data_IF_983303091358
#
_entry.id   IF_983303091358
#
_cell.length_a   1.000
_cell.length_b   1.000
_cell.length_c   1.000
_cell.angle_alpha   90.00
_cell.angle_beta   90.00
_cell.angle_gamma   90.00
#
_symmetry.space_group_name_H-M   'P 1'
#
loop_
_entity.id
_entity.type
_entity.pdbx_description
1 polymer ?
#
# COMPACT_ATOMS: atom_id res chain seq x y z
N UNK A 1 -9.83 2.16 -7.93
CA UNK A 1 -8.39 1.75 -7.58
C UNK A 1 -8.31 -0.04 -7.22
N UNK A 2 -7.28 -0.40 -7.13
CA UNK A 2 -6.90 -1.59 -6.67
C UNK A 2 -5.39 -2.23 -7.17
N UNK A 3 -5.29 -3.11 -6.50
CA UNK A 3 -3.88 -3.68 -5.89
C UNK A 3 -3.82 -4.41 -7.54
N UNK A 4 -2.73 -4.13 -8.73
CA UNK A 4 -2.07 -4.73 -9.50
C UNK A 4 -2.22 -6.43 -8.60
N UNK A 5 -2.08 -7.27 -9.70
CA UNK A 5 -1.93 -8.70 -9.57
C UNK A 5 -0.70 -9.24 -9.84
N UNK A 6 0.43 -9.73 -8.77
CA UNK A 6 1.46 -10.17 -8.85
C UNK A 6 2.30 -9.08 -8.22
N UNK A 7 1.82 -8.96 -6.71
CA UNK A 7 2.64 -7.70 -5.89
C UNK A 7 1.35 -8.36 -4.96
N UNK A 8 2.60 -8.54 -3.63
CA UNK A 8 2.68 -9.18 -2.47
C UNK A 8 3.42 -8.66 -1.42
N UNK A 9 2.75 -8.57 -0.10
CA UNK A 9 3.34 -7.64 1.09
C UNK A 9 3.59 -8.54 2.07
N UNK A 10 5.40 -8.98 2.15
CA UNK A 10 5.82 -9.96 2.74
C UNK A 10 6.60 -9.12 3.99
N UNK A 11 6.61 -9.81 5.18
CA UNK A 11 7.36 -8.85 6.66
C UNK A 11 8.65 -10.19 6.04
N UNK A 12 9.58 -9.00 5.77
CA UNK A 12 11.63 -9.65 6.06
C UNK A 12 12.56 -8.97 6.91
N UNK A 13 12.44 -9.93 7.62
CA UNK A 13 13.53 -9.10 8.82
C UNK A 13 13.31 -8.05 9.80
N UNK A 14 11.57 -8.22 10.26
CA UNK A 14 10.87 -7.02 10.74
C UNK A 14 10.59 -5.68 9.94
N UNK A 15 10.86 -5.79 8.17
CA UNK A 15 10.38 -5.26 7.36
C UNK A 15 9.30 -5.26 6.45
N UNK A 16 8.11 -4.45 6.16
CA UNK A 16 7.08 -4.76 5.33
C UNK A 16 7.48 -4.46 3.89
N UNK A 17 7.50 -5.28 2.92
CA UNK A 17 7.96 -5.28 1.91
C UNK A 17 6.80 -6.02 0.67
N UNK A 18 6.88 -4.66 -0.42
CA UNK A 18 5.98 -5.53 -1.32
C UNK A 18 7.00 -6.00 -2.37
N UNK A 19 6.73 -6.97 -2.43
CA UNK A 19 7.44 -7.97 -3.79
C UNK A 19 6.92 -8.21 -4.76
N UNK A 20 7.27 -7.80 -5.79
CA UNK A 20 6.50 -8.65 -7.21
C UNK A 20 7.00 -10.21 -7.45
N UNK A 21 6.03 -10.97 -7.51
CA UNK A 21 5.89 -12.18 -7.75
C UNK A 21 5.10 -12.48 -9.00
N UNK A 22 5.50 -13.56 -10.13
CA UNK A 22 5.10 -14.17 -11.08
C UNK A 22 4.81 -13.23 -12.26
N UNK A 23 5.63 -12.03 -12.01
CA UNK A 23 6.33 -10.70 -12.85
C UNK A 23 6.91 -11.52 -14.02
N UNK A 24 7.24 -11.34 -15.53
CA UNK A 24 8.31 -11.61 -16.18
C UNK A 24 9.49 -10.49 -15.93
N UNK A 25 9.28 -9.28 -15.73
CA UNK A 25 10.31 -7.68 -15.75
C UNK A 25 10.17 -7.52 -14.35
N UNK A 26 10.47 -8.44 -12.96
CA UNK A 26 10.68 -7.88 -11.91
C UNK A 26 12.39 -6.85 -11.36
N UNK A 27 11.98 -5.66 -11.57
CA UNK A 27 12.83 -4.56 -11.23
C UNK A 27 13.41 -4.57 -9.81
N UNK A 28 14.14 -5.07 -9.34
CA UNK A 28 14.08 -5.29 -7.51
C UNK A 28 14.35 -4.12 -7.40
N UNK A 29 15.03 -3.06 -8.15
CA UNK A 29 15.40 -1.24 -7.38
C UNK A 29 13.73 -0.66 -7.37
N UNK A 30 12.66 -1.39 -7.45
CA UNK A 30 11.40 -0.79 -7.30
C UNK A 30 11.05 -1.29 -6.05
N UNK A 31 11.35 -2.06 -5.36
CA UNK A 31 10.67 -2.77 -4.21
C UNK A 31 9.90 -1.12 -2.96
N UNK A 32 9.38 -1.61 -2.59
CA UNK A 32 8.69 -0.27 -1.74
C UNK A 32 8.73 -1.37 -0.64
N UNK A 33 9.26 -0.12 0.69
CA UNK A 33 9.19 -0.52 2.26
C UNK A 33 7.69 0.14 2.54
N UNK A 34 7.07 -0.51 3.36
CA UNK A 34 5.67 0.16 4.30
C UNK A 34 6.41 0.31 5.43
N UNK A 35 5.66 1.20 6.12
CA UNK A 35 5.64 0.79 7.77
C UNK A 35 4.08 0.45 8.36
N UNK A 36 4.03 0.50 9.25
CA UNK A 36 2.92 -0.53 9.82
C UNK A 36 1.46 0.46 9.40
N UNK A 37 1.43 1.36 9.72
CA UNK A 37 0.06 2.20 9.08
C UNK A 37 0.07 1.15 7.18
N UNK A 38 1.16 1.59 6.46
CA UNK A 38 0.74 1.77 5.00
C UNK A 38 0.63 0.16 4.99
N UNK A 39 1.41 -0.60 5.50
CA UNK A 39 0.85 -2.26 5.65
C UNK A 39 -0.41 -2.73 6.31
N UNK A 40 -1.00 -2.12 6.87
CA UNK A 40 -1.88 -2.20 7.31
C UNK A 40 -3.45 -1.73 6.40
N UNK A 41 -2.85 -0.85 5.41
CA UNK A 41 -4.12 -0.36 4.16
C UNK A 41 -4.00 -1.14 3.51
N UNK A 42 -2.75 -1.92 3.19
CA UNK A 42 -2.46 -2.61 2.59
C UNK A 42 -3.47 -3.69 2.43
N UNK A 43 -3.54 -4.59 3.70
CA UNK A 43 -3.63 -5.36 3.52
C UNK A 43 -5.28 -5.56 3.81
N UNK A 44 -5.76 -4.23 3.91
CA UNK A 44 -7.68 -4.07 3.75
C UNK A 44 -7.74 -4.34 2.72
N UNK A 45 -7.33 -3.79 1.60
CA UNK A 45 -7.45 -3.62 -0.04
C UNK A 45 -7.06 -4.57 -0.63
N UNK A 46 -5.79 -5.20 -0.15
CA UNK A 46 -5.27 -6.18 -1.16
C UNK A 46 -6.13 -7.28 -2.47
N UNK A 47 -7.95 -7.66 -1.75
CA UNK A 47 -8.42 -7.86 -2.72
C UNK A 47 -9.35 -7.63 -3.51
N UNK A 48 -9.29 -5.72 -3.21
CA UNK A 48 -10.43 -5.74 -3.65
C UNK A 48 -10.76 -4.35 -4.07
N UNK A 49 -11.61 -3.68 -4.84
CA UNK A 49 -11.43 -2.59 -5.40
C UNK A 49 -11.58 -1.56 -4.23
N UNK A 50 -10.81 -0.54 -4.49
CA UNK A 50 -11.22 0.31 -3.14
C UNK A 50 -10.78 1.93 -3.95
N UNK A 51 -11.48 2.97 -2.85
CA UNK A 51 -11.22 4.53 -3.51
C UNK A 51 -10.09 5.02 -2.10
N UNK A 52 -9.55 6.30 -2.52
CA UNK A 52 -8.83 6.64 -1.56
C UNK A 52 -9.63 7.53 -0.14
N UNK A 53 -10.63 6.95 0.32
CA UNK A 53 -11.47 7.75 0.82
C UNK A 53 -11.66 6.37 1.75
N UNK A 54 -11.86 5.23 1.22
CA UNK A 54 -11.71 3.92 1.97
C UNK A 54 -10.27 3.44 3.48
N UNK A 55 -9.43 3.98 1.94
CA UNK A 55 -7.90 3.96 3.14
C UNK A 55 -7.53 5.31 4.31
N UNK A 56 -8.33 6.22 3.90
CA UNK A 56 -8.57 7.28 5.19
C UNK A 56 -8.96 6.92 6.02
N UNK A 57 -10.73 6.04 5.90
CA UNK A 57 -11.54 5.84 6.97
C UNK A 57 -10.59 4.55 7.53
N UNK A 58 -10.34 3.59 7.09
CA UNK A 58 -9.48 2.56 7.77
C UNK A 58 -8.35 3.11 8.30
N UNK A 59 -7.54 3.79 8.11
CA UNK A 59 -6.36 4.58 9.03
C UNK A 59 -6.86 4.89 9.89
N UNK A 60 -7.91 5.98 9.92
CA UNK A 60 -8.80 6.90 11.12
C UNK A 60 -9.33 6.08 11.90
N UNK A 61 -9.95 4.86 11.76
CA UNK A 61 -10.51 3.83 12.73
C UNK A 61 -9.47 3.18 13.55
N UNK A 62 -8.22 2.33 13.08
CA UNK A 62 -7.10 1.71 13.47
C UNK A 62 -6.43 2.75 14.27
N UNK A 63 -6.22 3.86 13.50
CA UNK A 63 -4.92 4.71 14.60
C UNK A 63 -5.72 5.72 15.00
N UNK A 64 -4.98 6.39 16.02
CA UNK A 64 -6.12 7.75 16.84
C UNK A 64 -4.67 8.94 15.66
N UNK A 65 -4.93 9.04 14.60
CA UNK A 65 -4.88 10.19 13.79
C UNK A 65 -5.85 11.45 13.32
N UNK A 66 -5.64 12.45 12.91
CA UNK A 66 -6.75 13.41 12.45
C UNK A 66 -7.07 12.96 11.36
N UNK A 67 -8.29 13.28 10.41
CA UNK A 67 -8.53 12.86 8.83
C UNK A 67 -7.19 14.10 8.08
N UNK A 68 -6.78 15.19 8.23
CA UNK A 68 -6.04 15.69 7.66
C UNK A 68 -4.71 15.55 7.51
N UNK A 69 -4.31 14.34 8.94
CA UNK A 69 -3.31 13.50 8.40
C UNK A 69 -3.28 12.41 7.49
N UNK A 70 -4.25 11.58 8.03
CA UNK A 70 -4.66 10.26 7.53
C UNK A 70 -5.05 10.22 5.63
N UNK A 71 -5.56 11.90 5.55
CA UNK A 71 -5.68 11.76 3.89
C UNK A 71 -3.65 12.37 3.20
N UNK A 72 -3.32 12.81 4.41
CA UNK A 72 -1.97 13.12 3.63
C UNK A 72 -1.10 11.68 3.44
N UNK A 73 -1.07 10.91 4.43
CA UNK A 73 -0.36 9.78 4.86
C UNK A 73 -1.02 8.92 3.20
N UNK A 74 -2.09 8.53 3.54
CA UNK A 74 -3.12 8.06 1.46
C UNK A 74 -2.55 9.05 0.49
N UNK A 75 -2.46 9.50 0.78
CA UNK A 75 -1.98 10.12 -1.00
C UNK A 75 -0.20 9.79 -1.43
N UNK A 76 0.08 10.05 -0.17
CA UNK A 76 2.01 9.98 -0.29
C UNK A 76 1.81 8.22 -0.67
N UNK A 77 1.22 7.59 -0.05
CA UNK A 77 1.46 6.15 0.23
C UNK A 77 0.69 5.66 -1.58
N UNK A 78 -0.52 6.22 -2.35
CA UNK A 78 -0.58 6.31 -3.47
C UNK A 78 0.34 6.78 -4.50
N UNK A 79 1.04 7.66 -4.47
CA UNK A 79 1.70 8.22 -5.26
C UNK A 79 2.59 7.48 -5.23
N UNK A 80 3.16 7.12 -4.38
CA UNK A 80 4.07 6.01 -4.77
C UNK A 80 4.11 4.75 -5.38
N UNK A 81 2.93 4.41 -4.89
CA UNK A 81 2.57 2.74 -5.49
C UNK A 81 1.89 2.99 -6.89
N UNK A 82 1.75 4.33 -7.24
CA UNK A 82 1.52 4.66 -8.80
C UNK A 82 2.42 4.62 -9.61
N UNK A 83 3.59 5.11 -9.00
CA UNK A 83 4.66 5.43 -9.89
C UNK A 83 5.69 4.18 -9.81
N UNK A 84 5.55 3.63 -9.30
CA UNK A 84 6.15 1.76 -9.33
C UNK A 84 5.36 0.95 -9.73
N UNK A 85 3.81 1.85 -9.82
CA UNK A 85 2.62 0.40 -11.11
C UNK A 85 2.00 -0.59 -10.33
N UNK A 86 1.88 -0.48 -8.64
CA UNK A 86 1.30 -1.57 -8.12
C UNK A 86 -0.53 -1.07 -7.71
N UNK A 87 -0.35 0.27 -8.30
CA UNK A 87 -2.31 0.50 -8.27
C UNK A 87 -2.54 0.89 -9.11
N UNK A 88 -3.65 0.02 -9.68
CA UNK A 88 -4.28 0.70 -11.25
C UNK A 88 -5.51 1.35 -10.56
#
# INVERSE_FOLDING_TARGET
MRIKSGFELRDICGEHIIVAYGAENVDFTKLITLNESAAFLWRQVADKDFQEEDLVQALCGEYEVGKEQAQTDVKELLTSSKQVGVVE
#
